data_IF_988483366977
#
_entry.id   IF_988483366977
#
_cell.length_a   1.000
_cell.length_b   1.000
_cell.length_c   1.000
_cell.angle_alpha   90.00
_cell.angle_beta   90.00
_cell.angle_gamma   90.00
#
_symmetry.space_group_name_H-M   'P 1'
#
loop_
_entity.id
_entity.type
_entity.pdbx_description
1 polymer ?
#
# COMPACT_ATOMS: atom_id res chain seq x y z
N UNK A 1 13.50 3.21 0.07
CA UNK A 1 12.64 3.30 -0.56
C UNK A 1 11.28 3.38 -0.24
N UNK A 2 10.50 4.10 0.12
CA UNK A 2 8.70 4.17 1.23
C UNK A 2 8.18 4.04 0.39
N UNK A 3 7.16 3.23 0.34
CA UNK A 3 5.83 3.20 -0.28
C UNK A 3 4.68 2.89 0.80
N UNK A 4 3.96 4.73 0.59
CA UNK A 4 2.77 4.81 1.06
C UNK A 4 1.56 4.84 0.09
N UNK A 5 0.48 4.65 0.98
CA UNK A 5 -0.95 4.54 0.03
C UNK A 5 -1.91 5.16 0.96
N UNK A 6 -2.71 6.37 0.51
CA UNK A 6 -3.49 7.38 0.90
C UNK A 6 -4.81 6.86 0.05
N UNK A 7 -6.13 7.06 1.07
CA UNK A 7 -7.21 7.11 0.48
C UNK A 7 -7.40 8.35 -0.39
N UNK A 8 -7.90 8.48 -1.41
CA UNK A 8 -8.56 9.48 -1.80
C UNK A 8 -9.91 10.14 -2.09
N UNK A 9 -9.84 10.95 -1.08
CA UNK A 9 -11.38 11.73 -0.63
C UNK A 9 -11.52 12.35 -1.97
N UNK A 10 -12.09 11.61 -3.54
CA UNK A 10 -12.68 12.19 -4.15
C UNK A 10 -14.07 13.08 -3.58
N UNK A 11 -14.28 14.61 -4.11
CA UNK A 11 -15.43 15.29 -4.44
C UNK A 11 -16.31 14.64 -5.96
N UNK A 12 -15.57 13.92 -6.35
CA UNK A 12 -16.11 13.07 -7.42
C UNK A 12 -17.38 12.07 -7.23
N UNK A 13 -18.49 13.06 -6.52
CA UNK A 13 -19.50 12.64 -6.54
C UNK A 13 -20.96 12.01 -7.53
N UNK A 14 -20.32 11.78 -8.26
CA UNK A 14 -21.06 10.91 -9.91
C UNK A 14 -20.41 10.02 -10.49
N UNK A 15 -19.22 9.38 -10.20
CA UNK A 15 -19.31 7.79 -11.08
C UNK A 15 -18.77 6.81 -10.13
N UNK A 16 -18.83 7.06 -9.01
CA UNK A 16 -17.93 5.82 -8.16
C UNK A 16 -18.82 5.80 -6.28
N UNK A 17 -19.79 5.86 -6.54
CA UNK A 17 -20.24 5.48 -5.07
C UNK A 17 -20.47 4.14 -4.59
N UNK A 18 -19.93 3.38 -5.67
CA UNK A 18 -19.56 1.69 -5.15
C UNK A 18 -18.23 1.55 -5.18
N UNK A 19 -17.27 2.53 -5.44
CA UNK A 19 -15.53 2.01 -5.68
C UNK A 19 -15.09 2.51 -4.47
N UNK A 20 -13.85 2.36 -3.55
CA UNK A 20 -12.97 3.13 -3.47
C UNK A 20 -12.06 3.44 -3.56
N UNK A 21 -11.49 4.42 -3.96
CA UNK A 21 -9.48 4.56 -4.53
C UNK A 21 -8.58 4.58 -4.11
N UNK A 22 -7.52 4.25 -3.61
CA UNK A 22 -6.36 4.54 -3.09
C UNK A 22 -4.93 4.81 -4.23
N UNK A 23 -4.24 5.82 -3.92
CA UNK A 23 -3.08 6.39 -4.76
C UNK A 23 -2.60 5.11 -4.20
N UNK A 24 -1.22 4.97 -5.04
CA UNK A 24 -0.24 4.22 -4.08
C UNK A 24 1.44 4.99 -4.73
N UNK A 25 1.93 5.45 -4.05
CA UNK A 25 3.22 6.50 -4.19
C UNK A 25 4.77 5.80 -3.64
N UNK A 26 5.83 5.67 -4.91
CA UNK A 26 6.90 5.53 -4.22
C UNK A 26 7.56 6.70 -3.78
N UNK A 27 7.85 7.28 -2.31
CA UNK A 27 8.56 8.73 -2.24
C UNK A 27 7.59 9.43 -2.69
N UNK A 28 7.84 10.70 -3.21
CA UNK A 28 7.03 11.88 -3.67
C UNK A 28 6.20 11.20 -5.07
N UNK A 29 6.45 10.32 -5.67
CA UNK A 29 5.56 9.65 -6.97
C UNK A 29 4.72 8.76 -7.05
N UNK A 30 3.11 9.37 -6.99
CA UNK A 30 2.65 8.45 -7.40
C UNK A 30 2.59 7.36 -8.62
N UNK A 31 2.87 6.00 -8.47
CA UNK A 31 2.69 5.39 -9.67
C UNK A 31 1.26 4.22 -9.61
N UNK A 32 0.29 4.12 -8.72
CA UNK A 32 -0.53 3.11 -9.40
C UNK A 32 -1.89 3.81 -8.58
N UNK A 33 -2.88 3.76 -9.46
CA UNK A 33 -4.16 3.93 -8.46
C UNK A 33 -5.00 2.67 -8.68
N UNK A 34 -5.71 2.42 -7.45
CA UNK A 34 -5.68 1.03 -7.10
C UNK A 34 -7.78 1.29 -7.04
N UNK A 35 -8.44 0.65 -7.57
CA UNK A 35 -10.27 0.97 -7.42
C UNK A 35 -10.86 -0.50 -6.59
N UNK A 36 -11.63 -0.49 -5.73
CA UNK A 36 -12.19 -1.90 -5.45
C UNK A 36 -13.52 -1.02 -5.19
N UNK A 37 -14.84 -1.94 -5.30
CA UNK A 37 -15.48 -2.21 -4.37
C UNK A 37 -15.67 -2.87 -3.44
N UNK A 38 -14.82 -3.50 -2.56
CA UNK A 38 -14.60 -4.48 -1.56
C UNK A 38 -13.86 -3.77 -0.55
N UNK A 39 -14.06 -2.39 0.31
CA UNK A 39 -12.99 -2.05 1.22
C UNK A 39 -12.26 -3.13 2.15
N UNK A 40 -12.80 -4.12 2.43
CA UNK A 40 -12.27 -5.29 2.61
C UNK A 40 -11.09 -6.11 2.29
N UNK A 41 -11.53 -6.11 0.99
CA UNK A 41 -9.98 -6.46 -0.02
C UNK A 41 -8.95 -5.70 -0.18
N UNK A 42 -9.40 -4.48 0.13
CA UNK A 42 -8.14 -2.95 -0.06
C UNK A 42 -7.56 -3.35 1.33
N UNK A 43 -8.52 -3.41 2.45
CA UNK A 43 -7.50 -3.29 4.08
C UNK A 43 -6.59 -4.35 3.95
N UNK A 44 -7.11 -5.45 3.63
CA UNK A 44 -6.16 -6.33 3.25
C UNK A 44 -5.28 -6.49 2.17
N UNK A 45 -5.25 -6.03 1.19
CA UNK A 45 -3.84 -5.66 0.53
C UNK A 45 -2.98 -4.79 1.17
N UNK A 46 -3.77 -3.43 1.35
CA UNK A 46 -3.04 -2.45 2.24
C UNK A 46 -2.58 -3.25 3.18
N UNK A 47 -2.45 -3.64 4.17
CA UNK A 47 -1.98 -4.59 5.67
C UNK A 47 -0.68 -5.08 4.83
N UNK A 48 -0.79 -6.29 3.88
CA UNK A 48 0.16 -6.66 3.32
C UNK A 48 1.33 -6.18 2.70
N UNK A 49 0.87 -5.44 1.77
CA UNK A 49 2.02 -4.28 1.23
C UNK A 49 2.96 -4.08 2.40
N UNK A 50 2.38 -3.17 3.59
CA UNK A 50 2.52 -2.91 4.56
C UNK A 50 3.86 -3.77 5.53
N UNK A 51 3.34 -5.40 5.60
CA UNK A 51 3.95 -6.01 6.10
C UNK A 51 5.40 -6.32 4.64
N UNK A 52 4.60 -6.62 3.63
CA UNK A 52 6.01 -7.33 2.32
C UNK A 52 6.98 -5.57 2.57
N UNK A 53 6.44 -4.73 2.80
CA UNK A 53 7.61 -3.16 2.66
C UNK A 53 8.77 -3.39 4.19
N UNK A 54 8.10 -3.85 5.26
CA UNK A 54 8.69 -3.82 6.74
C UNK A 54 9.47 -5.57 6.59
N UNK A 55 9.45 -6.28 5.94
CA UNK A 55 10.38 -7.74 6.10
C UNK A 55 11.59 -6.82 4.64
N UNK A 56 11.32 -6.38 4.11
CA UNK A 56 12.50 -6.12 3.14
C UNK A 56 13.49 -4.85 3.61
N UNK A 57 13.00 -4.12 4.90
CA UNK A 57 13.59 -3.48 5.98
C UNK A 57 14.38 -3.77 6.41
N UNK A 58 13.92 -5.64 6.90
CA UNK A 58 14.53 -6.12 8.26
C UNK A 58 16.53 -6.73 7.33
N UNK A 59 17.67 -5.79 8.04
CA UNK A 59 18.47 -6.41 6.67
C UNK A 59 18.05 -8.15 7.59
N UNK A 60 18.63 -8.96 6.38
CA UNK A 60 18.79 -10.11 6.44
C UNK A 60 19.77 -10.44 7.43
N UNK A 61 19.35 -11.24 9.07
CA UNK A 61 19.62 -11.48 9.80
C UNK A 61 20.48 -12.79 9.25
N UNK A 62 21.67 -12.75 8.18
CA UNK A 62 22.16 -14.35 7.87
C UNK A 62 23.10 -14.17 9.17
N UNK A 63 23.22 -15.36 9.87
CA UNK A 63 23.78 -15.70 11.37
C UNK A 63 25.50 -15.20 11.10
N UNK A 64 25.49 -13.64 11.73
CA UNK A 64 27.42 -14.16 12.59
C UNK A 64 27.27 -14.50 13.67
N UNK A 65 27.20 -16.04 13.89
CA UNK A 65 27.48 -17.02 14.63
C UNK A 65 28.70 -17.68 13.84
N UNK A 66 30.08 -17.05 14.42
CA UNK A 66 31.55 -17.75 13.93
C UNK A 66 32.17 -17.53 15.03
N UNK A 67 31.81 -18.57 16.60
CA UNK A 67 32.96 -18.65 17.61
C UNK A 67 32.74 -19.95 17.43
#
# INVERSE_FOLDING_TARGET
MEVTVERIETEVKKIEDRYELFDVHIGDKRILTLFTDCDSVMKKWVSELRKANREKKKPDRIGSDIR
#
